data_IF_012248846573
#
_entry.id   IF_012248846573
#
_cell.length_a   1.000
_cell.length_b   1.000
_cell.length_c   1.000
_cell.angle_alpha   90.00
_cell.angle_beta   90.00
_cell.angle_gamma   90.00
#
_symmetry.space_group_name_H-M   'P 1'
#
loop_
_entity.id
_entity.type
_entity.pdbx_description
1 polymer ?
#
# COMPACT_ATOMS: atom_id res chain seq x y z
N UNK A 1 -31.32 -3.70 -7.49
CA UNK A 1 -31.24 -2.43 -6.75
C UNK A 1 -31.53 -2.40 -5.08
N UNK A 2 -33.10 -2.31 -4.67
CA UNK A 2 -33.29 -2.68 -3.13
C UNK A 2 -32.45 -3.60 -2.42
N UNK A 3 -32.23 -4.72 -2.96
CA UNK A 3 -31.70 -6.32 -2.12
C UNK A 3 -29.97 -5.40 -1.98
N UNK A 4 -29.20 -4.76 -2.53
CA UNK A 4 -27.71 -4.19 -2.25
C UNK A 4 -27.93 -2.74 -1.75
N UNK A 5 -29.07 -2.28 -1.86
CA UNK A 5 -28.80 -0.89 -0.77
C UNK A 5 -29.10 -1.49 0.75
N UNK A 6 -30.20 -2.39 0.84
CA UNK A 6 -30.57 -2.80 2.14
C UNK A 6 -28.98 -3.44 2.44
N UNK A 7 -27.80 -4.73 2.04
CA UNK A 7 -27.15 -4.91 2.46
C UNK A 7 -26.03 -3.69 2.85
N UNK A 8 -26.17 -2.35 1.96
CA UNK A 8 -25.26 -1.46 2.98
C UNK A 8 -26.11 -0.87 4.18
N UNK A 9 -27.15 -1.34 4.13
CA UNK A 9 -27.68 -0.34 5.55
C UNK A 9 -27.80 -0.89 6.74
N UNK A 10 -26.71 -2.36 6.50
CA UNK A 10 -27.41 -2.90 8.04
C UNK A 10 -25.33 -3.02 8.63
N UNK A 11 -25.40 -2.31 9.71
CA UNK A 11 -24.33 -2.11 9.87
C UNK A 11 -23.22 -3.93 9.96
N UNK A 12 -23.93 -4.23 10.42
CA UNK A 12 -23.20 -6.03 10.51
C UNK A 12 -23.21 -6.93 9.46
N UNK A 13 -23.70 -6.21 7.74
CA UNK A 13 -22.96 -7.35 7.33
C UNK A 13 -21.68 -6.58 6.42
N UNK A 14 -21.68 -5.36 6.52
CA UNK A 14 -20.88 -4.51 6.26
C UNK A 14 -19.29 -5.01 7.48
N UNK A 15 -19.30 -5.15 8.23
CA UNK A 15 -18.29 -5.81 9.18
C UNK A 15 -17.79 -6.99 9.34
N UNK A 16 -19.41 -8.43 9.02
CA UNK A 16 -18.57 -9.36 8.16
C UNK A 16 -18.07 -9.54 6.81
N UNK A 17 -17.94 -8.53 6.08
CA UNK A 17 -17.17 -8.78 4.52
C UNK A 17 -15.67 -8.01 5.26
N UNK A 18 -15.62 -7.10 6.62
CA UNK A 18 -14.61 -6.49 6.34
C UNK A 18 -13.43 -7.89 7.66
N UNK A 19 -14.34 -8.47 7.86
CA UNK A 19 -13.56 -9.72 8.24
C UNK A 19 -13.16 -10.55 7.77
N UNK A 20 -13.42 -10.99 6.29
CA UNK A 20 -12.54 -11.59 5.20
C UNK A 20 -11.17 -11.08 5.05
N UNK A 21 -10.03 -11.69 5.17
CA UNK A 21 -8.96 -11.81 4.75
C UNK A 21 -8.16 -11.00 3.75
N UNK A 22 -8.98 -11.46 2.43
CA UNK A 22 -8.95 -10.97 1.19
C UNK A 22 -9.18 -9.48 1.17
N UNK A 23 -10.30 -8.76 2.31
CA UNK A 23 -10.90 -7.92 2.21
C UNK A 23 -9.90 -7.15 3.28
N UNK A 24 -9.68 -7.50 4.52
CA UNK A 24 -8.34 -7.03 5.15
C UNK A 24 -7.01 -6.66 4.71
N UNK A 25 -6.75 -7.35 3.73
CA UNK A 25 -5.01 -7.05 3.12
C UNK A 25 -5.57 -6.01 1.65
N UNK A 26 -6.63 -5.81 1.01
CA UNK A 26 -6.72 -5.19 0.14
C UNK A 26 -7.23 -3.68 0.29
N UNK A 27 -8.20 -4.11 1.24
CA UNK A 27 -8.82 -2.73 1.95
C UNK A 27 -7.84 -1.57 2.09
N UNK A 28 -6.86 -1.41 3.02
CA UNK A 28 -5.60 -0.69 2.43
C UNK A 28 -4.84 0.24 1.35
N UNK A 29 -4.86 -0.98 0.84
CA UNK A 29 -4.37 -0.50 -0.83
C UNK A 29 -5.26 0.30 -1.89
N UNK A 30 -6.72 -0.16 -1.20
CA UNK A 30 -7.91 0.65 -2.21
C UNK A 30 -7.76 2.38 -1.49
N UNK A 31 -7.37 2.04 0.06
CA UNK A 31 -7.98 4.04 0.72
C UNK A 31 -6.34 4.49 0.17
N UNK A 32 -5.45 3.50 -0.01
CA UNK A 32 -4.05 4.88 -0.58
C UNK A 32 -4.36 4.57 -1.51
N UNK A 33 -4.61 4.27 -2.86
CA UNK A 33 -4.99 4.65 -4.49
C UNK A 33 -5.97 5.40 -4.18
N UNK A 34 -7.13 5.54 -3.54
CA UNK A 34 -8.00 6.50 -3.17
C UNK A 34 -7.39 7.83 -2.66
N UNK A 35 -6.91 8.01 -1.77
CA UNK A 35 -6.29 9.28 -0.75
C UNK A 35 -5.00 9.45 -2.32
N UNK A 36 -3.82 9.08 -2.61
CA UNK A 36 -3.06 8.95 -3.85
C UNK A 36 -3.84 10.17 -4.68
N UNK A 37 -5.30 9.29 -5.37
CA UNK A 37 -6.32 10.40 -6.42
C UNK A 37 -6.29 11.79 -5.98
N UNK A 38 -6.52 11.77 -4.69
CA UNK A 38 -6.93 13.03 -3.63
C UNK A 38 -5.55 14.05 -4.26
N UNK A 39 -4.91 13.48 -3.44
CA UNK A 39 -3.49 14.24 -3.60
C UNK A 39 -3.14 14.91 -4.74
N UNK A 40 -3.08 13.91 -5.69
CA UNK A 40 -2.34 14.05 -7.14
C UNK A 40 -3.57 15.22 -7.79
N UNK A 41 -5.26 15.35 -7.42
CA UNK A 41 -5.42 16.15 -7.70
C UNK A 41 -5.43 17.55 -7.06
N UNK A 42 -5.17 17.69 -5.92
CA UNK A 42 -4.70 18.64 -4.88
C UNK A 42 -2.84 19.29 -5.59
N UNK A 43 -2.19 18.13 -5.72
CA UNK A 43 -0.64 18.45 -6.77
C UNK A 43 -0.88 19.25 -8.15
N UNK A 44 -1.87 19.12 -9.09
CA UNK A 44 -2.45 19.36 -9.95
C UNK A 44 -3.08 20.82 -9.99
N UNK A 45 -3.74 21.11 -8.34
CA UNK A 45 -4.50 22.73 -8.86
C UNK A 45 -3.25 23.29 -7.71
N UNK A 46 -2.54 22.97 -7.01
CA UNK A 46 -1.43 24.31 -6.28
C UNK A 46 -0.24 23.50 -5.89
N UNK A 47 -0.23 22.23 -6.36
CA UNK A 47 1.54 21.92 -6.72
C UNK A 47 2.15 22.20 -7.81
N UNK A 48 1.60 23.02 -8.59
CA UNK A 48 2.85 23.49 -9.90
C UNK A 48 2.47 22.94 -11.08
N UNK A 49 1.95 21.93 -10.94
CA UNK A 49 1.50 20.80 -12.02
C UNK A 49 0.75 21.70 -13.60
N UNK A 50 -0.41 22.03 -12.97
CA UNK A 50 -1.22 22.91 -13.93
C UNK A 50 -0.17 24.07 -14.35
N UNK A 51 0.58 24.69 -13.47
CA UNK A 51 0.80 26.10 -14.09
C UNK A 51 1.96 26.05 -14.87
N UNK A 52 2.74 24.71 -14.50
CA UNK A 52 3.61 24.16 -15.42
C UNK A 52 3.36 24.21 -16.95
N UNK A 53 2.13 23.45 -16.92
CA UNK A 53 1.51 22.84 -18.65
C UNK A 53 0.93 24.25 -18.68
N UNK A 54 0.16 25.18 -18.28
CA UNK A 54 -0.30 26.48 -18.82
C UNK A 54 1.01 27.19 -19.15
N UNK A 55 2.02 26.83 -18.73
CA UNK A 55 3.67 28.32 -19.13
C UNK A 55 4.54 27.30 -19.75
N UNK A 56 4.65 25.99 -20.04
CA UNK A 56 5.16 25.39 -21.07
C UNK A 56 4.44 24.30 -21.90
N UNK A 57 3.32 24.27 -22.10
CA UNK A 57 2.50 23.95 -23.16
C UNK A 57 2.34 22.08 -22.44
N UNK A 58 1.49 21.66 -23.42
CA UNK A 58 1.39 20.41 -23.83
C UNK A 58 2.64 19.50 -23.92
N UNK A 59 3.60 20.13 -24.59
CA UNK A 59 4.69 19.07 -25.30
C UNK A 59 5.70 18.93 -24.28
N UNK A 60 5.65 20.03 -22.80
CA UNK A 60 6.51 19.49 -21.70
C UNK A 60 6.18 18.04 -20.91
N UNK A 61 4.88 17.37 -21.30
CA UNK A 61 4.15 16.29 -20.22
C UNK A 61 4.23 15.16 -22.05
N UNK A 62 4.02 15.53 -23.38
CA UNK A 62 3.46 14.07 -24.01
C UNK A 62 4.55 13.38 -23.69
N UNK A 63 3.86 12.27 -23.92
CA UNK A 63 4.33 11.17 -23.76
C UNK A 63 3.85 10.29 -25.30
N UNK A 64 4.89 9.79 -25.73
CA UNK A 64 4.45 8.94 -26.82
C UNK A 64 4.73 7.39 -26.52
N UNK A 65 3.70 6.58 -27.24
CA UNK A 65 3.92 5.12 -27.29
C UNK A 65 4.30 4.40 -28.88
N UNK A 66 5.57 3.88 -28.52
CA UNK A 66 6.01 3.38 -30.01
C UNK A 66 4.85 1.81 -30.37
N UNK A 67 4.22 1.52 -30.51
CA UNK A 67 3.63 0.43 -30.97
C UNK A 67 4.08 -0.23 -32.05
N UNK A 68 3.64 -1.67 -32.05
CA UNK A 68 4.36 -2.69 -33.08
C UNK A 68 3.97 -2.05 -34.56
N UNK A 69 5.26 -2.00 -35.39
CA UNK A 69 5.29 -1.66 -37.14
C UNK A 69 5.22 0.34 -36.85
N UNK A 70 5.92 0.92 -35.64
CA UNK A 70 6.24 1.92 -36.09
C UNK A 70 5.40 3.24 -35.93
N UNK A 71 4.16 2.62 -35.42
CA UNK A 71 3.15 4.17 -35.26
C UNK A 71 3.34 4.45 -33.59
N UNK A 72 3.55 6.24 -34.06
CA UNK A 72 3.67 6.20 -32.66
C UNK A 72 2.36 7.15 -32.13
N UNK A 73 1.81 6.86 -31.22
CA UNK A 73 0.78 7.36 -30.93
C UNK A 73 1.30 8.33 -29.68
N UNK A 74 0.47 9.31 -29.90
CA UNK A 74 0.61 10.80 -29.16
C UNK A 74 -0.37 10.49 -28.31
N UNK A 75 -0.12 10.91 -26.31
CA UNK A 75 -1.06 11.27 -25.36
C UNK A 75 -1.07 12.22 -24.70
N UNK A 76 -2.32 12.89 -24.82
CA UNK A 76 -2.48 13.56 -24.42
C UNK A 76 -1.54 14.76 -22.97
N UNK A 77 -0.91 15.71 -22.67
CA UNK A 77 -0.03 16.39 -22.13
C UNK A 77 -0.96 16.61 -20.68
N UNK A 78 -2.34 16.60 -20.47
CA UNK A 78 -2.67 16.97 -19.44
C UNK A 78 -3.19 15.32 -18.89
N UNK A 79 -3.66 14.35 -19.79
CA UNK A 79 -3.27 12.61 -18.68
C UNK A 79 -1.90 12.38 -18.75
N UNK A 80 -1.29 12.80 -19.50
CA UNK A 80 0.37 12.39 -18.78
C UNK A 80 0.55 13.33 -17.75
N UNK A 81 0.07 14.48 -17.81
CA UNK A 81 0.61 15.36 -16.25
C UNK A 81 -0.78 14.59 -14.91
N UNK A 82 -1.45 14.71 -15.40
CA UNK A 82 -2.06 13.88 -14.06
C UNK A 82 -1.79 12.33 -13.82
N UNK A 83 -1.35 11.78 -14.80
CA UNK A 83 -0.18 10.58 -13.92
C UNK A 83 0.90 10.39 -13.59
N UNK A 84 1.68 11.60 -13.56
CA UNK A 84 3.11 12.24 -13.19
C UNK A 84 2.40 12.71 -11.89
N UNK A 85 1.41 13.30 -11.54
CA UNK A 85 0.91 13.75 -10.41
C UNK A 85 0.46 12.81 -9.33
N UNK A 86 0.38 11.91 -9.68
CA UNK A 86 -0.19 10.28 -9.35
C UNK A 86 0.68 9.72 -8.60
N UNK A 87 1.74 9.51 -9.51
CA UNK A 87 2.33 8.60 -9.68
C UNK A 87 3.31 9.28 -8.44
N UNK A 88 3.83 10.25 -8.38
CA UNK A 88 4.21 11.42 -6.95
C UNK A 88 3.89 11.17 -6.07
N UNK A 89 2.29 11.47 -6.04
CA UNK A 89 1.34 11.16 -4.48
C UNK A 89 1.63 10.05 -4.06
N UNK A 90 1.68 8.92 -4.90
CA UNK A 90 1.81 7.98 -4.72
C UNK A 90 3.03 7.35 -3.59
N UNK A 91 4.29 8.69 -4.40
CA UNK A 91 5.60 7.88 -3.71
C UNK A 91 5.59 9.00 -2.34
N UNK A 92 4.98 10.07 -2.39
CA UNK A 92 4.19 10.91 -1.48
C UNK A 92 4.00 10.28 0.51
N UNK A 93 2.63 9.45 -0.41
CA UNK A 93 2.12 8.36 0.25
C UNK A 93 2.50 7.34 0.98
N UNK A 94 3.33 6.97 0.59
CA UNK A 94 4.56 5.78 0.45
C UNK A 94 5.32 5.94 1.39
N UNK A 95 6.17 7.15 1.97
CA UNK A 95 7.57 8.06 2.31
C UNK A 95 8.40 7.78 1.53
N UNK A 96 8.50 7.28 0.50
CA UNK A 96 9.57 6.65 -0.26
C UNK A 96 9.90 7.93 -1.81
N UNK A 97 9.47 9.09 -1.49
CA UNK A 97 9.39 10.47 -2.07
C UNK A 97 11.61 10.87 -1.89
N UNK A 98 11.98 10.55 -2.98
CA UNK A 98 13.76 11.07 -3.06
C UNK A 98 13.69 12.52 -3.57
N UNK A 99 12.53 13.06 -4.02
CA UNK A 99 12.87 14.45 -4.02
C UNK A 99 11.84 15.43 -3.88
N UNK A 100 11.89 16.15 -2.54
CA UNK A 100 11.06 16.64 -1.52
C UNK A 100 10.56 17.77 -2.42
N UNK A 101 11.73 18.36 -2.34
CA UNK A 101 11.85 19.77 -3.34
C UNK A 101 11.39 20.17 -4.65
N UNK A 102 11.28 19.29 -5.52
CA UNK A 102 10.69 18.94 -7.28
C UNK A 102 12.01 19.57 -7.68
N UNK A 103 13.29 19.45 -7.19
CA UNK A 103 14.35 20.17 -8.62
C UNK A 103 14.03 19.60 -9.73
N UNK A 104 13.91 20.30 -10.84
CA UNK A 104 13.90 19.92 -12.16
C UNK A 104 12.98 19.41 -12.83
N UNK A 105 11.73 19.83 -11.87
CA UNK A 105 10.57 18.88 -11.86
C UNK A 105 8.91 20.54 -11.97
N UNK A 106 7.92 19.58 -12.19
CA UNK A 106 6.87 20.79 -12.04
C UNK A 106 6.22 21.32 -10.55
N UNK A 107 7.07 20.95 -9.53
CA UNK A 107 6.94 21.51 -8.63
C UNK A 107 8.33 22.22 -7.80
N UNK A 108 9.47 22.70 -9.03
CA UNK A 108 10.38 23.48 -8.50
C UNK A 108 10.11 24.82 -8.37
N UNK A 109 9.78 25.20 -6.97
CA UNK A 109 10.09 27.04 -6.73
C UNK A 109 8.42 26.80 -5.85
N UNK A 110 7.52 26.19 -6.30
CA UNK A 110 5.93 26.26 -5.85
C UNK A 110 6.33 26.10 -4.24
N UNK A 111 5.68 27.24 -3.53
CA UNK A 111 4.53 27.03 -2.33
C UNK A 111 4.04 26.02 -1.77
N UNK A 112 2.84 25.77 -2.28
CA UNK A 112 1.75 24.66 -2.33
C UNK A 112 2.32 23.07 -2.54
N UNK A 113 3.60 22.79 -3.35
CA UNK A 113 4.26 21.74 -3.36
C UNK A 113 4.98 21.47 -2.30
N UNK A 114 5.52 22.40 -1.37
CA UNK A 114 6.11 22.48 -0.44
C UNK A 114 5.63 22.22 0.75
N UNK A 115 4.04 22.75 0.64
CA UNK A 115 3.31 22.48 2.32
C UNK A 115 2.35 21.18 1.82
N UNK A 116 2.52 20.97 0.61
CA UNK A 116 1.76 18.98 0.80
C UNK A 116 2.93 18.33 1.15
N UNK A 117 3.88 18.68 0.34
CA UNK A 117 4.91 17.49 1.23
C UNK A 117 5.17 17.60 2.55
N UNK A 118 5.45 18.47 2.96
CA UNK A 118 5.43 18.64 4.78
C UNK A 118 4.12 18.04 5.76
N UNK A 119 3.02 17.95 4.77
CA UNK A 119 1.58 17.86 5.38
C UNK A 119 1.90 16.14 5.18
N UNK A 120 1.76 15.66 3.97
CA UNK A 120 1.57 14.27 3.44
C UNK A 120 2.75 13.61 3.52
N UNK A 121 3.91 13.94 3.86
CA UNK A 121 4.85 13.48 3.69
C UNK A 121 4.98 12.23 5.02
N UNK A 122 4.58 12.94 6.31
CA UNK A 122 4.40 12.56 7.73
C UNK A 122 3.40 11.76 7.80
N UNK A 123 2.32 11.72 6.88
CA UNK A 123 0.91 11.25 6.84
C UNK A 123 0.95 9.89 6.49
N UNK A 124 2.24 10.20 5.42
CA UNK A 124 2.96 8.71 4.43
C UNK A 124 3.10 7.68 5.06
N UNK A 125 4.30 8.30 6.04
CA UNK A 125 5.23 7.33 7.14
C UNK A 125 3.71 6.71 7.70
N UNK A 126 3.24 7.64 8.58
CA UNK A 126 1.83 6.71 9.41
C UNK A 126 0.70 5.98 8.77
N UNK A 127 0.96 5.93 7.50
CA UNK A 127 0.35 5.28 6.67
C UNK A 127 0.64 4.09 6.43
N UNK A 128 1.72 4.18 6.09
CA UNK A 128 2.77 2.71 5.52
C UNK A 128 2.98 2.19 6.62
N UNK A 129 3.37 2.55 7.87
CA UNK A 129 3.15 1.76 9.14
C UNK A 129 2.15 1.49 9.23
N UNK A 130 0.68 1.60 9.16
CA UNK A 130 -0.28 0.80 9.62
C UNK A 130 -0.85 -0.30 8.79
N UNK A 131 -0.10 0.15 7.06
CA UNK A 131 -0.31 -1.21 6.40
C UNK A 131 0.54 -2.34 6.28
N UNK A 132 1.71 -2.00 7.12
CA UNK A 132 2.65 -2.63 6.60
C UNK A 132 2.00 -3.55 8.51
N UNK A 133 1.60 -2.86 9.59
CA UNK A 133 0.92 -3.35 10.76
C UNK A 133 -0.05 -4.08 10.28
N UNK A 134 -0.67 -4.00 9.06
CA UNK A 134 -1.98 -4.94 8.69
C UNK A 134 -1.46 -6.03 8.39
N UNK A 135 -0.18 -6.11 7.68
CA UNK A 135 0.60 -7.15 6.55
C UNK A 135 0.52 -8.45 7.72
N UNK A 136 1.18 -7.79 8.87
CA UNK A 136 2.30 -8.50 9.90
C UNK A 136 1.36 -9.37 10.67
N UNK A 137 -0.08 -8.51 11.27
CA UNK A 137 -1.13 -9.55 11.70
C UNK A 137 -1.58 -10.16 10.89
N UNK A 138 -2.33 -10.25 9.80
CA UNK A 138 -2.87 -11.15 8.72
C UNK A 138 -1.66 -12.70 9.11
N UNK A 139 -0.09 -12.45 8.80
CA UNK A 139 0.96 -12.80 9.02
C UNK A 139 0.88 -13.75 10.15
N UNK A 140 1.07 -13.40 11.36
CA UNK A 140 1.01 -13.39 12.52
C UNK A 140 -0.18 -14.61 12.97
N UNK A 141 -1.52 -14.55 12.29
CA UNK A 141 -2.21 -14.92 12.29
C UNK A 141 -2.71 -16.12 11.43
N UNK A 142 -2.16 -16.60 10.71
CA UNK A 142 -1.55 -17.38 9.60
C UNK A 142 -0.79 -18.62 10.31
N UNK A 143 0.37 -17.95 11.06
CA UNK A 143 1.30 -18.93 11.68
C UNK A 143 1.31 -19.02 13.27
N UNK A 144 0.03 -18.73 13.46
CA UNK A 144 -0.11 -18.73 15.26
C UNK A 144 -0.56 -20.26 15.16
N UNK A 145 -0.90 -21.42 14.69
CA UNK A 145 -1.03 -22.21 14.63
C UNK A 145 0.45 -23.51 14.53
N UNK A 146 1.14 -23.14 13.70
CA UNK A 146 2.64 -23.54 13.59
C UNK A 146 3.49 -23.17 14.40
N UNK A 147 3.42 -22.02 14.80
CA UNK A 147 4.09 -21.23 16.03
C UNK A 147 3.79 -22.24 17.30
N UNK A 148 2.25 -22.39 17.58
CA UNK A 148 2.29 -22.80 18.59
C UNK A 148 2.44 -24.44 18.58
N UNK A 149 2.47 -24.75 17.68
CA UNK A 149 2.92 -26.56 17.57
C UNK A 149 4.30 -26.71 17.56
N UNK A 150 4.97 -25.68 16.76
CA UNK A 150 6.49 -25.67 17.34
C UNK A 150 6.90 -25.54 18.53
N UNK A 151 6.11 -24.33 19.50
CA UNK A 151 6.35 -24.27 20.89
C UNK A 151 6.00 -25.86 21.67
N UNK A 152 5.24 -26.10 21.33
CA UNK A 152 5.06 -27.30 22.56
C UNK A 152 5.50 -27.64 22.39
N UNK A 153 6.29 -28.84 20.65
CA UNK A 153 7.02 -29.82 20.48
C UNK A 153 8.18 -29.36 21.21
N UNK A 154 8.43 -28.28 21.08
CA UNK A 154 9.88 -27.70 21.72
C UNK A 154 9.88 -27.75 23.12
N UNK A 155 8.62 -27.58 23.93
CA UNK A 155 8.69 -27.73 25.13
C UNK A 155 8.80 -28.93 25.64
N UNK A 156 7.85 -29.90 24.82
CA UNK A 156 7.68 -31.88 25.09
C UNK A 156 9.58 -31.66 25.33
N UNK A 157 10.17 -32.00 24.15
CA UNK A 157 11.52 -31.98 24.01
C UNK A 157 12.21 -31.57 25.39
N UNK A 158 11.63 -30.54 26.06
CA UNK A 158 13.07 -29.93 26.85
C UNK A 158 12.43 -30.62 28.09
N UNK A 159 11.34 -31.12 28.17
CA UNK A 159 10.80 -31.64 29.52
C UNK A 159 11.19 -33.35 29.44
N UNK A 160 11.02 -33.91 28.10
CA UNK A 160 11.84 -35.26 28.35
C UNK A 160 13.57 -35.23 28.21
N UNK A 161 13.85 -34.00 27.87
CA UNK A 161 15.68 -33.88 28.11
C UNK A 161 15.49 -33.78 29.40
N UNK A 162 15.26 -32.91 30.17
CA UNK A 162 14.91 -32.71 31.83
C UNK A 162 14.66 -33.98 32.67
N UNK A 163 13.68 -34.77 32.23
CA UNK A 163 13.64 -36.21 33.03
C UNK A 163 14.78 -37.16 32.86
N UNK A 164 15.69 -36.78 31.61
CA UNK A 164 16.60 -38.20 31.11
C UNK A 164 16.24 -39.54 30.57
N UNK A 165 14.85 -39.07 30.12
CA UNK A 165 14.13 -39.79 29.19
C UNK A 165 15.06 -40.75 27.86
N UNK A 166 15.14 -42.35 27.95
CA UNK A 166 15.79 -42.88 26.88
C UNK A 166 15.57 -42.26 25.58
N UNK A 167 15.97 -42.20 24.44
CA UNK A 167 15.81 -41.79 23.12
C UNK A 167 14.51 -42.09 22.21
N UNK A 168 14.73 -43.73 22.55
CA UNK A 168 13.92 -44.82 21.97
C UNK A 168 12.42 -44.30 22.52
N UNK A 169 12.01 -43.92 23.79
CA UNK A 169 10.99 -43.60 24.53
C UNK A 169 10.72 -42.18 23.99
N UNK A 170 11.27 -41.60 23.54
CA UNK A 170 11.16 -40.00 23.06
C UNK A 170 10.44 -40.07 21.64
N UNK A 171 11.54 -41.07 20.92
CA UNK A 171 11.03 -41.61 19.40
C UNK A 171 9.46 -42.19 19.35
N UNK A 172 8.95 -42.63 20.25
CA UNK A 172 7.60 -43.16 20.52
C UNK A 172 6.75 -42.07 20.52
N UNK A 173 7.15 -41.23 21.61
CA UNK A 173 5.92 -39.98 22.03
C UNK A 173 5.98 -38.84 20.85
N UNK A 174 7.09 -38.91 19.89
CA UNK A 174 6.76 -37.93 18.63
C UNK A 174 5.95 -38.52 17.76
N UNK A 175 5.96 -40.34 17.42
CA UNK A 175 5.18 -41.09 16.50
C UNK A 175 3.73 -41.19 16.57
N UNK A 176 3.11 -40.65 18.41
CA UNK A 176 1.70 -40.79 18.38
C UNK A 176 1.37 -39.57 18.53
N UNK A 177 1.70 -38.00 17.80
CA UNK A 177 1.19 -36.81 17.46
C UNK A 177 1.95 -36.55 15.81
#
# INVERSE_FOLDING_TARGET
FVRMWNFVRTPDSMSRIRERPIVRTVYPMFILVCISHWTACVLGCVGGYRAALEESGEVAFRTHFDLPLGVKHDISGYVSMYFQAFVEACYLLTGMMDNPVGLSGPRENNFGALVLVTICGPLGVVGISFFIASVVREQSLKFALDMRHSENQAFIKRALEILHIPSELQRRVYSLH
#
